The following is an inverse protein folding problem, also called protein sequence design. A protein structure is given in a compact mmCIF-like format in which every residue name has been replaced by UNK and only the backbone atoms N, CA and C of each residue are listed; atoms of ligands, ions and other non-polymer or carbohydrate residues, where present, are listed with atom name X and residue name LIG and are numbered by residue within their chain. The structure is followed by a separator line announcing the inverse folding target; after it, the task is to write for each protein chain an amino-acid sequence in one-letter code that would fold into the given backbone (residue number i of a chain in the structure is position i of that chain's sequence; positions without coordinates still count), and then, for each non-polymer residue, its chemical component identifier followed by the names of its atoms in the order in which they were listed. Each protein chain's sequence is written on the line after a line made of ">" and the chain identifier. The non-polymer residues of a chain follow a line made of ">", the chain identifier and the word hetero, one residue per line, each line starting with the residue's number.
data_IF_042560867308
#
_entry.id   IF_042560867308
#
_cell.length_a   1.000
_cell.length_b   1.000
_cell.length_c   1.000
_cell.angle_alpha   90.00
_cell.angle_beta   90.00
_cell.angle_gamma   90.00
#
_symmetry.space_group_name_H-M   'P 1'
#
loop_
_entity.id
_entity.type
_entity.pdbx_description
1 polymer ?
#
# COMPACT_ATOMS: atom_id res chain seq x y z
N UNK A 1 -12.11 8.84 -5.60
CA UNK A 1 -11.04 8.13 -5.90
C UNK A 1 -11.58 6.92 -6.81
N UNK A 2 -10.86 6.43 -8.14
CA UNK A 2 -11.54 5.94 -8.55
C UNK A 2 -11.25 4.50 -8.88
N UNK A 3 -12.45 3.74 -8.56
CA UNK A 3 -12.68 2.35 -8.40
C UNK A 3 -12.10 1.72 -9.42
N UNK A 4 -10.86 0.93 -8.98
CA UNK A 4 -9.64 0.13 -10.08
C UNK A 4 -8.75 1.05 -9.96
N UNK A 5 -8.09 1.92 -10.04
CA UNK A 5 -6.66 2.05 -9.86
C UNK A 5 -5.62 1.78 -9.24
N UNK A 6 -5.72 1.65 -8.21
CA UNK A 6 -4.85 0.54 -7.37
C UNK A 6 -4.45 -0.69 -8.10
N UNK A 7 -5.64 -1.63 -8.56
CA UNK A 7 -5.43 -3.07 -9.34
C UNK A 7 -4.97 -2.65 -10.66
N UNK A 8 -4.47 -1.74 -11.46
CA UNK A 8 -4.17 -1.35 -12.54
C UNK A 8 -2.60 -1.14 -12.21
N UNK A 9 -2.06 -0.07 -11.04
CA UNK A 9 -1.04 -0.20 -11.12
C UNK A 9 0.13 -1.35 -11.17
N UNK A 10 -0.59 -2.45 -10.13
CA UNK A 10 0.16 -3.81 -9.88
C UNK A 10 0.70 -4.47 -11.32
N UNK A 11 -0.21 -3.79 -12.57
CA UNK A 11 -0.04 -4.54 -13.90
C UNK A 11 1.13 -3.68 -13.89
N UNK A 12 1.60 -2.49 -14.08
CA UNK A 12 2.64 -1.66 -14.46
C UNK A 12 3.95 -1.52 -13.50
N UNK A 13 4.00 -2.49 -12.71
CA UNK A 13 5.19 -2.34 -11.80
C UNK A 13 6.04 -3.69 -11.83
N UNK A 14 7.69 -2.99 -11.63
CA UNK A 14 8.61 -4.05 -12.15
C UNK A 14 8.20 -5.49 -10.87
N UNK A 15 8.53 -6.57 -11.39
CA UNK A 15 8.70 -7.91 -10.95
C UNK A 15 9.03 -7.85 -9.49
N UNK A 16 8.35 -8.56 -8.46
CA UNK A 16 8.74 -8.38 -7.26
C UNK A 16 8.05 -7.29 -6.19
N UNK A 17 7.53 -6.23 -7.18
CA UNK A 17 6.66 -4.83 -6.54
C UNK A 17 5.27 -5.90 -5.53
N UNK A 18 4.70 -4.75 -4.84
CA UNK A 18 3.48 -5.08 -4.09
C UNK A 18 2.48 -3.94 -3.94
N UNK A 19 1.47 -4.30 -3.71
CA UNK A 19 0.34 -2.70 -3.84
C UNK A 19 -0.32 -3.97 -2.63
N UNK A 20 -0.87 -2.78 -1.67
CA UNK A 20 -1.61 -2.89 -0.50
C UNK A 20 -2.68 -1.81 -0.07
N UNK A 21 -3.99 -2.27 -0.05
CA UNK A 21 -4.62 -1.03 0.83
C UNK A 21 -5.14 -0.65 2.74
N UNK A 22 -4.65 0.03 2.76
CA UNK A 22 -4.99 0.30 4.28
C UNK A 22 -5.81 1.25 4.29
N UNK A 23 -7.59 0.49 5.11
CA UNK A 23 -8.35 0.62 4.89
C UNK A 23 -8.84 1.70 6.08
N UNK A 24 -9.38 2.83 5.87
CA UNK A 24 -10.10 3.93 6.73
C UNK A 24 -8.84 5.20 7.27
N UNK A 25 -7.82 4.72 5.90
CA UNK A 25 -6.55 5.98 6.21
C UNK A 25 -6.87 6.67 5.08
N UNK A 26 -6.58 8.11 5.38
CA UNK A 26 -6.78 8.78 4.50
C UNK A 26 -5.46 9.44 3.35
N UNK A 27 -5.34 10.56 2.67
CA UNK A 27 -3.89 11.10 2.12
C UNK A 27 -3.28 10.77 3.17
N UNK A 28 -2.76 11.19 4.41
CA UNK A 28 -1.73 10.61 4.98
C UNK A 28 -1.79 9.45 5.82
N UNK A 29 -1.65 8.49 5.05
CA UNK A 29 -2.07 7.22 5.63
C UNK A 29 -0.90 6.93 6.90
N UNK A 30 0.59 7.28 7.05
CA UNK A 30 1.24 7.52 7.71
C UNK A 30 1.15 7.78 8.74
N UNK A 31 0.07 9.28 8.85
CA UNK A 31 -0.08 9.85 9.76
C UNK A 31 -1.23 9.43 10.93
N UNK A 32 -2.22 8.84 9.91
CA UNK A 32 -3.43 8.23 10.20
C UNK A 32 -3.76 6.90 10.80
N UNK A 33 -3.03 5.99 10.42
CA UNK A 33 -2.86 4.56 10.41
C UNK A 33 -1.37 4.53 10.64
N UNK A 34 -0.57 4.82 11.33
CA UNK A 34 0.85 4.67 11.76
C UNK A 34 1.59 3.15 12.21
N UNK A 35 0.85 2.38 12.94
CA UNK A 35 1.08 0.91 12.83
C UNK A 35 0.89 0.12 11.61
N UNK A 36 -0.23 -0.14 11.30
CA UNK A 36 -0.52 -0.62 10.31
C UNK A 36 -0.21 -0.17 8.93
N UNK A 37 0.88 0.86 8.68
CA UNK A 37 1.39 1.50 7.56
C UNK A 37 3.31 0.92 7.92
N UNK A 38 3.46 1.06 9.85
CA UNK A 38 4.79 0.84 9.34
C UNK A 38 5.03 -1.10 9.38
N UNK A 39 3.75 -1.82 9.77
CA UNK A 39 3.57 -3.44 9.70
C UNK A 39 3.80 -3.68 7.90
N UNK A 40 3.17 -3.15 7.28
CA UNK A 40 3.24 -3.12 5.84
C UNK A 40 4.40 -3.29 4.98
N UNK A 41 5.11 -2.24 5.39
CA UNK A 41 6.36 -1.89 4.58
C UNK A 41 7.39 -2.91 5.25
N UNK A 42 7.66 -3.42 6.47
CA UNK A 42 7.99 -4.30 7.40
C UNK A 42 8.06 -5.46 6.74
N UNK A 43 6.62 -6.41 6.82
CA UNK A 43 6.34 -6.94 5.60
C UNK A 43 7.25 -7.34 4.41
N UNK A 44 7.01 -6.24 3.44
CA UNK A 44 7.40 -6.13 2.50
C UNK A 44 9.25 -6.39 2.50
N UNK A 45 9.81 -5.51 3.36
CA UNK A 45 11.41 -5.55 3.30
C UNK A 45 11.90 -6.68 4.22
N UNK A 46 11.47 -7.33 5.07
CA UNK A 46 11.86 -8.23 5.88
C UNK A 46 11.41 -9.88 5.03
N UNK A 47 10.97 -9.44 4.33
CA UNK A 47 10.84 -11.15 3.49
C UNK A 47 12.35 -11.10 2.46
#
# INVERSE_FOLDING_TARGET
>A
MQVGYTEQLLNALPAGSAVRIIDGAGHFLQVDRPAEVAAAILDYVGN
#
